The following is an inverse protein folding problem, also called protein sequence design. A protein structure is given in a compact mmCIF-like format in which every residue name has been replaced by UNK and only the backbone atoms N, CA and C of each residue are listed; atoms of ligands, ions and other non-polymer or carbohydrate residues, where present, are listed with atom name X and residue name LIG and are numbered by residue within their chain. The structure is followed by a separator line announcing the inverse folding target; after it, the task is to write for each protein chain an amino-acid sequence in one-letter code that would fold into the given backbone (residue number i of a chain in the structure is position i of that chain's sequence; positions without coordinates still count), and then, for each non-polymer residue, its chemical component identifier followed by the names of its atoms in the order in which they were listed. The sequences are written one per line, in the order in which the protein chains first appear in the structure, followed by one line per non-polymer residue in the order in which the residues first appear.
data_IF_521673831773
#
_entry.id   IF_521673831773
#
_cell.length_a   1.000
_cell.length_b   1.000
_cell.length_c   1.000
_cell.angle_alpha   90.00
_cell.angle_beta   90.00
_cell.angle_gamma   90.00
#
_symmetry.space_group_name_H-M   'P 1'
#
loop_
_entity.id
_entity.type
_entity.pdbx_description
1 polymer ?
#
# COMPACT_ATOMS: atom_id res chain seq x y z
N UNK A 1 -7.30 8.16 5.77
CA UNK A 1 -8.41 7.04 5.39
C UNK A 1 -8.35 6.19 6.87
N UNK A 2 -8.12 6.46 7.81
CA UNK A 2 -8.29 6.55 9.07
C UNK A 2 -7.91 7.79 9.97
N UNK A 3 -8.92 8.22 11.19
CA UNK A 3 -9.14 9.02 11.45
C UNK A 3 -7.87 9.43 12.49
N UNK A 4 -6.91 10.62 12.67
CA UNK A 4 -5.61 11.44 13.33
C UNK A 4 -6.49 11.35 15.17
N UNK A 5 -8.04 11.23 15.22
CA UNK A 5 -8.02 11.88 16.53
C UNK A 5 -7.77 10.60 17.68
N UNK A 6 -7.29 11.10 18.51
CA UNK A 6 -6.44 10.40 19.39
C UNK A 6 -5.09 10.00 19.51
N UNK A 7 -4.55 10.04 18.35
CA UNK A 7 -3.20 10.01 17.91
C UNK A 7 -2.41 11.18 18.61
N UNK A 8 -1.24 10.85 19.16
CA UNK A 8 -0.44 11.70 19.48
C UNK A 8 0.50 11.75 18.14
N UNK A 9 0.83 13.20 17.99
CA UNK A 9 0.94 13.78 16.68
C UNK A 9 2.74 14.22 16.72
N UNK A 10 3.13 13.37 15.65
CA UNK A 10 4.79 13.70 15.38
C UNK A 10 4.81 14.61 13.77
N UNK A 11 4.10 14.27 12.92
CA UNK A 11 4.22 15.43 11.76
C UNK A 11 2.83 15.05 11.60
N UNK A 12 2.24 15.96 11.44
CA UNK A 12 0.27 15.88 11.21
C UNK A 12 -0.20 16.00 10.08
N UNK A 13 1.31 16.53 9.14
CA UNK A 13 0.66 16.17 7.58
C UNK A 13 0.86 14.99 6.91
N UNK A 14 1.61 14.15 7.34
CA UNK A 14 2.57 12.69 7.28
C UNK A 14 1.58 11.42 8.29
N UNK A 15 0.86 11.59 9.11
CA UNK A 15 0.83 10.82 10.08
C UNK A 15 -0.74 10.31 9.75
N UNK A 16 -0.48 9.04 9.78
CA UNK A 16 -1.77 7.97 9.43
C UNK A 16 -1.24 6.31 10.17
N UNK A 17 -2.24 6.01 10.87
CA UNK A 17 -2.37 5.11 11.75
C UNK A 17 -2.74 3.82 10.71
N UNK A 18 -1.84 2.88 11.11
CA UNK A 18 -2.06 1.57 9.91
C UNK A 18 -2.40 -0.14 10.54
N UNK A 19 -2.17 -0.79 10.26
CA UNK A 19 -2.52 -2.05 10.81
C UNK A 19 -0.78 -2.56 10.50
N UNK A 20 -0.34 -3.79 11.30
CA UNK A 20 0.55 -4.84 11.25
C UNK A 20 -0.02 -6.35 11.47
N UNK A 21 -0.01 -7.33 10.72
CA UNK A 21 -0.41 -8.24 10.94
C UNK A 21 0.14 -9.61 9.97
N UNK A 22 0.09 -10.60 10.16
CA UNK A 22 0.52 -11.78 9.88
C UNK A 22 0.54 -12.06 8.33
N UNK A 23 -0.20 -11.68 7.97
CA UNK A 23 -0.58 -11.81 6.23
C UNK A 23 -1.97 -10.67 6.17
N UNK A 24 -2.16 -10.77 4.83
CA UNK A 24 -2.79 -9.67 4.21
C UNK A 24 -4.40 -9.79 4.09
N UNK A 25 -4.94 -10.97 4.57
CA UNK A 25 -6.23 -11.09 4.92
C UNK A 25 -6.48 -10.25 6.17
N UNK A 26 -5.69 -10.63 7.29
CA UNK A 26 -5.92 -9.88 8.29
C UNK A 26 -5.72 -8.60 8.91
N UNK A 27 -4.57 -8.20 7.41
CA UNK A 27 -4.74 -6.43 7.55
C UNK A 27 -5.75 -6.19 6.95
N UNK A 28 -6.64 -6.12 6.28
CA UNK A 28 -7.49 -6.08 5.28
C UNK A 28 -8.78 -5.70 6.38
N UNK A 29 -9.01 -7.35 7.02
CA UNK A 29 -9.88 -7.05 8.12
C UNK A 29 -9.74 -6.37 8.70
N UNK A 30 -8.89 -6.30 9.77
CA UNK A 30 -8.58 -4.77 11.03
C UNK A 30 -8.79 -3.40 10.20
N UNK A 31 -8.08 -3.22 9.21
CA UNK A 31 -8.07 -2.19 8.19
C UNK A 31 -9.45 -1.66 8.23
N UNK A 32 -10.27 -2.71 7.50
CA UNK A 32 -11.63 -2.53 7.10
C UNK A 32 -12.52 -1.97 8.66
N UNK A 33 -12.41 -2.56 9.76
CA UNK A 33 -13.00 -1.68 10.97
C UNK A 33 -12.72 -0.70 11.34
N UNK A 34 -11.21 0.08 11.11
CA UNK A 34 -10.88 1.02 11.81
C UNK A 34 -10.85 2.20 10.44
N UNK A 35 -10.88 1.81 9.25
CA UNK A 35 -11.28 2.81 8.39
C UNK A 35 -12.59 3.70 8.33
N UNK A 36 -12.42 5.11 8.15
CA UNK A 36 -13.69 6.21 7.90
C UNK A 36 -13.45 7.14 8.05
N UNK A 37 -14.68 7.97 7.82
CA UNK A 37 -14.65 9.28 8.00
C UNK A 37 -14.75 9.46 9.39
N UNK A 38 -14.11 10.21 10.02
CA UNK A 38 -14.83 10.83 11.60
C UNK A 38 -14.69 12.64 11.51
N UNK A 39 -16.13 12.90 12.48
CA UNK A 39 -16.27 14.23 12.23
C UNK A 39 -15.39 14.99 13.19
N UNK A 40 -14.97 14.20 13.68
CA UNK A 40 -13.61 14.51 15.40
C UNK A 40 -12.45 15.06 14.52
N UNK A 41 -11.75 14.69 13.46
CA UNK A 41 -10.83 14.90 12.45
C UNK A 41 -11.31 15.50 11.15
N UNK A 42 -10.77 16.73 11.06
CA UNK A 42 -11.07 17.83 9.79
C UNK A 42 -10.21 17.45 8.76
N UNK A 43 -9.08 16.41 9.39
CA UNK A 43 -8.78 15.82 7.63
C UNK A 43 -8.48 14.23 7.33
N UNK A 44 -9.92 13.80 8.20
CA UNK A 44 -10.55 12.76 7.62
C UNK A 44 -11.20 12.38 6.69
N UNK A 45 -11.08 12.04 5.51
CA UNK A 45 -11.54 11.85 4.10
C UNK A 45 -13.00 11.55 4.07
N UNK A 46 -13.96 12.35 4.14
CA UNK A 46 -15.56 11.95 3.58
C UNK A 46 -15.85 11.38 2.86
N UNK A 47 -15.12 10.03 2.36
CA UNK A 47 -15.51 8.80 1.30
C UNK A 47 -16.18 7.54 1.99
N UNK A 48 -16.78 6.92 1.07
CA UNK A 48 -16.82 5.90 1.24
C UNK A 48 -15.67 4.86 1.87
N UNK A 49 -15.89 4.02 2.73
CA UNK A 49 -14.99 2.92 2.93
C UNK A 49 -15.19 2.01 2.12
N UNK A 50 -14.04 1.26 1.09
CA UNK A 50 -13.88 0.36 0.01
C UNK A 50 -13.97 -1.17 0.97
N UNK A 51 -14.65 -2.04 0.45
CA UNK A 51 -14.13 -3.71 1.31
C UNK A 51 -13.73 -3.64 0.49
N UNK A 52 -12.18 -3.63 1.24
CA UNK A 52 -11.16 -4.28 0.94
C UNK A 52 -11.08 -5.71 1.36
N UNK A 53 -11.83 -6.70 1.65
CA UNK A 53 -11.82 -8.38 1.83
C UNK A 53 -12.07 -8.40 0.36
N UNK A 54 -13.15 -7.60 -0.37
CA UNK A 54 -13.59 -7.74 -1.53
C UNK A 54 -12.11 -7.78 -3.27
N UNK A 55 -11.12 -7.18 -2.24
CA UNK A 55 -10.25 -6.89 -3.21
C UNK A 55 -9.12 -8.43 -3.07
N UNK A 56 -9.26 -9.13 -2.54
CA UNK A 56 -8.33 -10.37 -1.69
C UNK A 56 -8.28 -11.54 -3.43
N UNK A 57 -8.52 -11.15 -4.24
CA UNK A 57 -9.18 -12.34 -5.25
C UNK A 57 -8.02 -12.67 -5.44
N UNK A 58 -6.56 -12.36 -5.67
CA UNK A 58 -5.35 -12.63 -5.90
C UNK A 58 -5.04 -12.57 -7.74
N UNK A 59 -6.16 -12.05 -8.25
CA UNK A 59 -5.80 -11.96 -9.61
C UNK A 59 -5.16 -10.71 -9.75
N UNK A 60 -4.01 -10.45 -10.67
CA UNK A 60 -3.30 -10.00 -10.84
C UNK A 60 -3.19 -9.48 -12.19
N UNK A 61 -4.01 -10.33 -12.95
CA UNK A 61 -3.95 -10.67 -14.66
C UNK A 61 -4.08 -8.91 -14.94
N UNK A 62 -3.67 -8.48 -16.46
CA UNK A 62 -3.70 -6.89 -16.31
C UNK A 62 -3.76 -5.92 -15.31
N UNK A 63 -3.09 -6.37 -14.53
CA UNK A 63 -2.66 -5.18 -13.28
C UNK A 63 -1.52 -4.41 -13.69
N UNK A 64 -1.46 -3.44 -14.30
CA UNK A 64 -0.70 -1.96 -14.47
C UNK A 64 0.06 -1.69 -13.43
N UNK A 65 1.68 -2.48 -13.42
CA UNK A 65 2.33 -1.95 -12.18
C UNK A 65 3.64 -1.12 -12.48
N UNK A 66 3.76 0.36 -12.09
CA UNK A 66 4.46 1.06 -12.19
C UNK A 66 6.07 0.73 -11.77
N UNK A 67 7.21 0.91 -12.33
CA UNK A 67 8.47 0.63 -11.81
C UNK A 67 8.87 1.86 -12.32
N UNK A 68 9.69 2.46 -10.90
CA UNK A 68 10.66 3.66 -10.97
C UNK A 68 11.74 3.50 -10.88
N UNK A 69 12.18 4.03 -12.08
CA UNK A 69 13.93 3.39 -12.52
C UNK A 69 14.91 4.28 -11.49
N UNK A 70 14.46 5.32 -10.63
CA UNK A 70 15.05 5.80 -9.39
C UNK A 70 15.29 4.94 -7.83
N UNK A 71 14.14 4.18 -8.11
CA UNK A 71 14.32 2.64 -6.79
C UNK A 71 15.88 2.41 -6.73
N UNK A 72 16.37 2.05 -7.68
CA UNK A 72 17.47 1.43 -8.08
C UNK A 72 18.56 1.74 -8.13
N UNK A 73 18.82 2.43 -7.40
CA UNK A 73 20.14 3.63 -6.96
C UNK A 73 21.12 2.72 -6.06
N UNK A 74 22.45 3.46 -5.79
CA UNK A 74 23.40 3.06 -5.50
C UNK A 74 23.17 3.53 -3.85
N UNK A 75 23.34 2.52 -3.31
CA UNK A 75 23.11 2.13 -1.54
C UNK A 75 21.91 1.16 -1.13
N UNK A 76 21.16 0.73 -2.10
CA UNK A 76 20.24 -0.79 -1.99
C UNK A 76 21.43 -2.03 -1.86
N UNK A 77 20.66 -2.37 -0.67
CA UNK A 77 21.14 -3.75 -0.20
C UNK A 77 20.92 -5.01 -1.55
N UNK A 78 22.13 -5.89 -2.54
CA UNK A 78 22.44 -6.43 -3.58
C UNK A 78 21.38 -7.18 -3.37
N UNK A 79 20.92 -8.26 -1.89
CA UNK A 79 20.60 -9.29 -1.49
C UNK A 79 18.35 -8.63 -1.60
N UNK A 80 18.31 -7.41 -0.80
CA UNK A 80 17.03 -6.36 -1.47
C UNK A 80 16.68 -6.07 -2.89
N UNK A 81 17.95 -5.93 -3.43
CA UNK A 81 17.46 -5.44 -4.78
C UNK A 81 17.11 -6.87 -5.74
N UNK A 82 17.83 -7.69 -5.51
CA UNK A 82 17.54 -9.06 -6.14
C UNK A 82 16.36 -9.73 -5.64
N UNK A 83 15.86 -9.60 -4.65
CA UNK A 83 14.62 -10.03 -3.83
C UNK A 83 13.09 -9.21 -4.53
N UNK A 84 13.52 -7.47 -4.31
CA UNK A 84 12.50 -7.09 -4.98
C UNK A 84 12.17 -7.60 -6.70
N UNK A 85 13.16 -7.93 -7.01
CA UNK A 85 13.48 -8.44 -8.60
C UNK A 85 12.46 -9.40 -9.13
N UNK A 86 13.03 -10.33 -8.16
CA UNK A 86 12.22 -12.03 -8.47
C UNK A 86 10.58 -11.87 -7.72
N UNK A 87 10.30 -10.67 -6.79
CA UNK A 87 8.53 -10.18 -7.07
C UNK A 87 8.11 -9.92 -7.98
N UNK A 88 9.18 -8.56 -8.97
CA UNK A 88 8.56 -8.14 -9.95
C UNK A 88 8.65 -9.50 -11.16
N UNK A 89 9.24 -10.52 -11.02
CA UNK A 89 9.51 -11.29 -12.05
C UNK A 89 8.09 -12.14 -11.80
N UNK A 90 7.46 -12.53 -10.58
CA UNK A 90 6.02 -13.58 -9.99
C UNK A 90 4.93 -12.73 -10.34
N UNK A 91 5.20 -11.36 -10.34
CA UNK A 91 3.75 -10.52 -10.10
C UNK A 91 3.60 -10.69 -12.29
N UNK A 92 4.83 -10.31 -13.08
CA UNK A 92 4.46 -10.49 -14.49
C UNK A 92 4.27 -12.14 -14.89
N UNK A 93 5.02 -13.13 -14.62
CA UNK A 93 4.72 -14.31 -14.64
C UNK A 93 2.64 -14.72 -14.13
N UNK A 94 2.18 -14.35 -13.03
CA UNK A 94 1.19 -13.55 -13.10
C UNK A 94 0.12 -13.09 -14.04
N UNK A 95 0.56 -12.52 -14.76
CA UNK A 95 0.40 -11.52 -15.76
C UNK A 95 0.11 -10.41 -15.65
N UNK A 96 0.44 -9.71 -14.79
CA UNK A 96 0.93 -8.30 -14.08
C UNK A 96 1.59 -7.69 -15.60
N UNK A 97 1.22 -6.63 -16.10
CA UNK A 97 1.76 -5.35 -16.74
C UNK A 97 2.91 -4.72 -16.21
N UNK A 98 4.18 -4.87 -15.90
CA UNK A 98 5.04 -4.49 -15.87
C UNK A 98 5.47 -2.73 -16.36
N UNK A 99 6.15 -1.44 -16.19
CA UNK A 99 5.45 -0.77 -16.95
C UNK A 99 6.84 0.13 -16.00
N UNK A 100 7.59 0.75 -16.99
CA UNK A 100 8.92 1.17 -16.08
C UNK A 100 8.10 2.96 -16.20
N UNK A 101 8.45 3.77 -15.30
CA UNK A 101 7.82 5.08 -15.10
C UNK A 101 9.20 5.93 -14.12
N UNK A 102 9.39 7.09 -14.15
CA UNK A 102 10.35 7.93 -13.72
C UNK A 102 9.89 9.16 -13.08
N UNK A 103 9.93 9.41 -12.05
CA UNK A 103 9.93 9.94 -10.60
C UNK A 103 10.86 10.82 -10.03
N UNK A 104 11.25 11.90 -11.02
CA UNK A 104 12.05 13.12 -10.85
C UNK A 104 12.47 14.08 -9.63
#
# INVERSE_FOLDING_TARGET
RVSRYGLVAYGSSLDQVGVLAKDVRDSALVLSAMAGHDAYDSTSMPAPVPDFTAALTGDVRGLRIGLPDEYFIAGVQPDVEAAVRRAIDVLGEMGAEIVRVSLP
#
